data_IF_252077916931
#
_entry.id   IF_252077916931
#
_cell.length_a   1.000
_cell.length_b   1.000
_cell.length_c   1.000
_cell.angle_alpha   90.00
_cell.angle_beta   90.00
_cell.angle_gamma   90.00
#
_symmetry.space_group_name_H-M   'P 1'
#
loop_
_entity.id
_entity.type
_entity.pdbx_description
1 polymer ?
#
# COMPACT_ATOMS: atom_id res chain seq x y z
N UNK A 1 7.30 -30.89 1.08
CA UNK A 1 6.35 -30.03 2.11
C UNK A 1 6.37 -31.48 3.11
N UNK A 2 6.00 -32.76 3.20
CA UNK A 2 6.22 -33.53 4.36
C UNK A 2 7.54 -33.99 4.93
N UNK A 3 8.21 -33.55 4.29
CA UNK A 3 9.96 -33.53 5.32
C UNK A 3 9.52 -31.84 6.04
N UNK A 4 8.79 -30.76 5.29
CA UNK A 4 8.77 -29.62 6.31
C UNK A 4 7.69 -29.49 7.49
N UNK A 5 6.56 -29.81 7.07
CA UNK A 5 5.30 -29.99 7.70
C UNK A 5 5.08 -31.69 8.58
N UNK A 6 6.07 -32.72 8.08
CA UNK A 6 5.58 -33.64 9.00
C UNK A 6 4.21 -34.27 9.02
N UNK A 7 4.03 -34.99 9.87
CA UNK A 7 2.78 -35.51 9.98
C UNK A 7 1.36 -34.50 9.53
N UNK A 8 1.21 -33.05 10.27
CA UNK A 8 0.12 -31.86 9.58
C UNK A 8 0.00 -32.18 7.77
N UNK A 9 0.73 -32.37 7.19
CA UNK A 9 0.77 -32.44 5.75
C UNK A 9 0.25 -33.60 5.10
N UNK A 10 0.49 -34.67 6.19
CA UNK A 10 -0.21 -36.16 5.80
C UNK A 10 -1.48 -36.13 5.99
N UNK A 11 -2.09 -35.92 7.28
CA UNK A 11 -2.91 -35.51 8.05
C UNK A 11 -4.37 -34.83 6.89
N UNK A 12 -3.75 -33.75 6.49
CA UNK A 12 -4.20 -32.81 5.45
C UNK A 12 -5.36 -33.43 4.86
N UNK A 13 -4.52 -34.27 3.97
CA UNK A 13 -5.17 -35.29 2.85
C UNK A 13 -5.60 -36.69 2.96
N UNK A 14 -5.63 -36.97 4.11
CA UNK A 14 -5.50 -38.61 4.74
C UNK A 14 -6.47 -39.12 3.95
N UNK A 15 -7.83 -38.70 3.77
CA UNK A 15 -9.64 -38.72 3.92
C UNK A 15 -9.74 -38.44 2.28
N UNK A 16 -8.86 -37.81 1.63
CA UNK A 16 -8.86 -37.38 -0.02
C UNK A 16 -8.02 -38.39 -0.68
N UNK A 17 -8.51 -38.89 -1.97
CA UNK A 17 -8.08 -39.54 -3.26
C UNK A 17 -6.76 -38.79 -3.64
N UNK A 18 -5.08 -39.07 -3.10
CA UNK A 18 -4.09 -38.22 -3.34
C UNK A 18 -4.58 -37.84 -5.04
N UNK A 19 -4.96 -38.48 -6.20
CA UNK A 19 -4.96 -38.74 -7.34
C UNK A 19 -5.71 -37.30 -7.53
N UNK A 20 -7.25 -36.98 -7.15
CA UNK A 20 -7.60 -35.94 -6.94
C UNK A 20 -7.11 -34.14 -6.58
N UNK A 21 -6.52 -34.58 -5.24
CA UNK A 21 -5.37 -33.37 -5.16
C UNK A 21 -4.68 -33.43 -5.74
N UNK A 22 -3.30 -34.14 -6.61
CA UNK A 22 -2.44 -33.78 -7.64
C UNK A 22 -3.53 -33.23 -8.71
N UNK A 23 -5.15 -33.45 -9.19
CA UNK A 23 -5.40 -33.12 -10.37
C UNK A 23 -5.85 -31.79 -10.20
N UNK A 24 -6.71 -31.65 -9.11
CA UNK A 24 -6.82 -30.06 -8.57
C UNK A 24 -5.80 -28.87 -8.58
N UNK A 25 -4.56 -29.78 -7.81
CA UNK A 25 -3.54 -28.49 -7.61
C UNK A 25 -2.74 -28.22 -9.20
N UNK A 26 -3.00 -29.38 -10.07
CA UNK A 26 -2.24 -29.39 -11.33
C UNK A 26 -2.73 -28.12 -11.72
N UNK A 27 -4.65 -28.49 -11.79
CA UNK A 27 -5.44 -27.67 -12.64
C UNK A 27 -5.07 -26.35 -12.45
N UNK A 28 -4.90 -26.07 -11.36
CA UNK A 28 -5.29 -24.46 -10.41
C UNK A 28 -4.40 -23.59 -10.43
N UNK A 29 -2.76 -24.33 -10.73
CA UNK A 29 -1.27 -24.14 -10.85
C UNK A 29 -1.06 -24.15 -12.52
N UNK A 30 -2.32 -24.77 -13.32
CA UNK A 30 -1.78 -24.44 -14.42
C UNK A 30 -1.85 -23.32 -15.04
N UNK A 31 -0.55 -22.25 -15.37
CA UNK A 31 -0.28 -21.14 -16.12
C UNK A 31 0.31 -20.22 -15.17
N UNK A 32 0.55 -20.39 -14.08
CA UNK A 32 1.53 -19.78 -13.26
C UNK A 32 3.00 -20.22 -13.52
N UNK A 33 3.95 -19.32 -13.73
CA UNK A 33 5.29 -19.41 -13.82
C UNK A 33 6.01 -20.27 -13.03
N UNK A 34 7.01 -21.08 -13.13
CA UNK A 34 7.71 -22.38 -12.44
C UNK A 34 8.46 -21.10 -11.02
N UNK A 35 8.92 -20.42 -11.44
CA UNK A 35 9.23 -19.40 -10.40
C UNK A 35 8.62 -18.49 -9.39
N UNK A 36 7.28 -18.23 -9.74
CA UNK A 36 6.91 -18.10 -8.80
C UNK A 36 6.05 -19.21 -7.89
N UNK A 37 6.00 -20.43 -8.44
CA UNK A 37 5.98 -21.86 -7.57
C UNK A 37 6.72 -22.01 -6.40
N UNK A 38 8.08 -21.85 -7.33
CA UNK A 38 9.48 -21.91 -6.45
C UNK A 38 9.47 -21.27 -5.03
N UNK A 39 8.89 -19.84 -5.79
CA UNK A 39 9.09 -18.60 -4.28
C UNK A 39 8.51 -18.79 -3.57
N UNK A 40 6.95 -19.06 -3.85
CA UNK A 40 5.70 -19.83 -2.87
C UNK A 40 6.34 -20.82 -1.92
N UNK A 41 6.96 -22.03 -2.48
CA UNK A 41 7.45 -22.93 -1.59
C UNK A 41 8.46 -22.48 -0.43
N UNK A 42 9.40 -21.71 -1.19
CA UNK A 42 10.21 -21.00 -0.43
C UNK A 42 10.18 -20.41 1.03
N UNK A 43 8.86 -19.56 0.61
CA UNK A 43 8.21 -18.92 1.78
C UNK A 43 7.14 -20.03 2.45
N UNK A 44 6.89 -20.60 2.14
CA UNK A 44 6.59 -21.59 3.22
C UNK A 44 7.03 -22.45 4.19
N UNK A 45 8.40 -22.16 3.73
CA UNK A 45 9.62 -23.40 4.36
C UNK A 45 10.14 -22.45 5.18
N UNK A 46 9.84 -20.80 4.96
CA UNK A 46 10.58 -20.05 5.98
C UNK A 46 10.08 -19.47 6.50
N UNK A 47 8.11 -19.18 6.59
CA UNK A 47 7.32 -18.33 7.27
C UNK A 47 5.97 -19.21 8.05
N UNK A 48 5.87 -19.89 7.42
CA UNK A 48 4.71 -20.68 7.66
C UNK A 48 4.81 -21.47 8.90
N UNK A 49 4.15 -21.94 9.56
CA UNK A 49 3.91 -22.56 10.45
C UNK A 49 3.34 -24.12 10.34
N UNK A 50 2.21 -24.08 9.69
CA UNK A 50 1.26 -25.29 8.92
C UNK A 50 1.14 -25.28 7.78
N UNK A 51 1.18 -26.12 7.12
CA UNK A 51 0.68 -26.36 5.41
C UNK A 51 -0.11 -25.74 4.78
N UNK A 52 -0.12 -24.77 3.68
CA UNK A 52 -0.97 -24.17 3.13
C UNK A 52 -1.81 -25.09 2.64
N UNK A 53 -3.11 -24.50 2.17
CA UNK A 53 -4.25 -24.70 1.51
C UNK A 53 -4.26 -25.03 -0.27
N UNK A 54 -4.58 -25.18 -0.89
CA UNK A 54 -4.52 -25.19 -1.80
C UNK A 54 -4.86 -22.98 -2.13
N UNK A 55 -5.93 -23.19 -2.11
CA UNK A 55 -6.02 -21.30 -2.52
C UNK A 55 -4.77 -20.45 -1.80
N UNK A 56 -4.93 -20.64 -0.70
CA UNK A 56 -3.66 -19.99 0.00
C UNK A 56 -2.25 -19.93 -0.62
N UNK A 57 -2.32 -21.33 -1.28
CA UNK A 57 -0.79 -21.81 -1.70
C UNK A 57 -0.96 -20.54 -3.21
N UNK A 58 -2.10 -20.88 -3.89
CA UNK A 58 -2.20 -20.38 -5.51
C UNK A 58 -2.22 -18.47 -5.14
N UNK A 59 -2.70 -17.96 -4.07
CA UNK A 59 -2.27 -16.41 -3.93
C UNK A 59 -0.98 -16.30 -3.32
N UNK A 60 -0.37 -17.21 -2.51
CA UNK A 60 1.39 -16.71 -2.90
C UNK A 60 1.99 -16.94 -3.72
N UNK A 61 1.58 -17.93 -4.86
CA UNK A 61 2.05 -17.57 -5.88
C UNK A 61 1.91 -16.74 -6.93
N UNK A 62 1.14 -15.87 -6.86
CA UNK A 62 0.61 -14.76 -7.34
C UNK A 62 0.85 -13.48 -6.81
N UNK A 63 1.25 -13.61 -5.33
CA UNK A 63 1.85 -12.36 -4.89
C UNK A 63 2.95 -12.73 -5.48
N UNK A 64 4.07 -13.08 -5.27
CA UNK A 64 5.40 -13.65 -6.17
C UNK A 64 5.76 -13.13 -7.47
N UNK A 65 4.13 -13.06 -8.34
CA UNK A 65 4.74 -12.28 -9.61
C UNK A 65 4.48 -11.22 -9.25
N UNK A 66 5.35 -10.05 -10.13
CA UNK A 66 4.93 -8.88 -10.17
C UNK A 66 3.39 -8.13 -10.88
N UNK A 67 3.07 -7.66 -10.07
CA UNK A 67 1.26 -7.25 -10.47
C UNK A 67 1.70 -6.52 -12.00
N UNK A 68 0.69 -7.03 -12.94
CA UNK A 68 0.71 -6.28 -14.03
C UNK A 68 0.73 -4.33 -13.87
N UNK A 69 0.66 -4.10 -12.94
CA UNK A 69 0.53 -2.77 -12.55
C UNK A 69 1.74 -2.15 -11.85
N UNK A 70 2.76 -3.07 -11.33
CA UNK A 70 4.12 -3.01 -11.09
C UNK A 70 4.83 -3.79 -12.12
N UNK A 71 4.67 -3.83 -12.95
CA UNK A 71 5.36 -4.14 -14.22
C UNK A 71 5.92 -2.75 -14.79
N UNK A 72 6.88 -2.24 -14.00
CA UNK A 72 7.59 -1.09 -14.50
C UNK A 72 7.63 -0.75 -15.33
N UNK A 73 7.42 -0.04 -16.61
CA UNK A 73 7.64 0.58 -17.71
C UNK A 73 9.17 0.64 -17.93
N UNK A 74 9.74 -0.58 -18.77
CA UNK A 74 10.95 -0.78 -17.89
C UNK A 74 12.30 -0.09 -18.40
N UNK A 75 11.77 1.10 -18.32
CA UNK A 75 12.84 2.47 -18.25
C UNK A 75 13.44 2.60 -16.90
N UNK A 76 14.83 2.35 -17.03
CA UNK A 76 15.60 2.60 -15.38
C UNK A 76 16.05 3.99 -16.00
N UNK A 77 16.00 4.83 -15.02
CA UNK A 77 16.78 6.07 -15.24
C UNK A 77 17.91 5.81 -15.20
N UNK A 78 18.98 6.73 -15.76
CA UNK A 78 20.23 7.42 -15.52
C UNK A 78 20.91 7.72 -14.21
N UNK A 79 22.01 7.62 -13.93
CA UNK A 79 22.18 8.26 -13.04
C UNK A 79 22.26 9.86 -12.59
N UNK A 80 22.76 10.47 -14.26
CA UNK A 80 22.35 12.23 -13.87
C UNK A 80 21.03 12.27 -14.19
N UNK A 81 20.00 11.59 -14.43
CA UNK A 81 18.77 11.43 -14.63
C UNK A 81 17.83 11.31 -12.84
N UNK A 82 18.49 10.37 -12.07
CA UNK A 82 18.46 10.46 -10.97
C UNK A 82 18.63 11.82 -9.70
N UNK A 83 19.67 12.07 -10.24
CA UNK A 83 20.63 13.61 -9.82
C UNK A 83 19.33 14.47 -10.04
N UNK A 84 19.02 14.82 -11.36
CA UNK A 84 18.22 16.21 -11.36
C UNK A 84 16.84 15.78 -11.16
N UNK A 85 16.28 14.24 -10.54
CA UNK A 85 15.12 14.35 -9.69
C UNK A 85 15.41 15.05 -8.81
N UNK A 86 16.19 14.03 -7.87
CA UNK A 86 16.45 14.79 -6.57
C UNK A 86 16.49 15.98 -6.56
N UNK A 87 17.07 16.72 -7.28
CA UNK A 87 17.05 18.27 -7.59
C UNK A 87 16.18 19.00 -7.29
N UNK A 88 14.93 18.67 -8.82
CA UNK A 88 13.86 19.08 -8.30
C UNK A 88 12.69 18.82 -6.89
N UNK A 89 13.06 17.30 -6.61
CA UNK A 89 12.20 17.40 -5.68
C UNK A 89 12.70 18.07 -4.18
N UNK A 90 14.20 18.40 -4.61
CA UNK A 90 14.36 19.21 -3.30
C UNK A 90 14.13 20.74 -2.99
N UNK A 91 13.71 21.55 -4.31
CA UNK A 91 13.62 22.10 -4.86
C UNK A 91 12.13 22.65 -4.56
N UNK A 92 11.08 21.53 -5.14
CA UNK A 92 9.76 21.72 -4.60
C UNK A 92 9.58 21.66 -2.84
N UNK A 93 10.50 20.89 -2.54
CA UNK A 93 9.98 20.59 -0.79
C UNK A 93 10.14 21.93 -0.33
N UNK A 94 11.75 22.66 -0.21
CA UNK A 94 12.07 24.09 -0.36
C UNK A 94 10.60 25.15 -0.65
N UNK A 95 10.68 25.01 -2.05
CA UNK A 95 9.42 25.90 -2.38
C UNK A 95 7.89 25.60 -1.74
N UNK A 96 7.64 24.46 -0.77
CA UNK A 96 6.25 24.14 -0.31
C UNK A 96 6.58 24.76 1.13
N UNK A 97 7.98 24.51 2.10
CA UNK A 97 7.66 25.01 3.36
C UNK A 97 8.35 26.83 2.79
N UNK A 98 9.07 27.53 2.01
CA UNK A 98 8.75 28.47 2.18
C UNK A 98 7.46 29.57 1.43
N UNK A 99 6.47 28.66 0.90
CA UNK A 99 5.48 29.04 1.39
C UNK A 99 4.69 28.82 2.36
N UNK A 100 5.39 28.89 3.00
CA UNK A 100 4.86 29.17 4.86
C UNK A 100 3.54 30.16 5.41
N UNK A 101 2.60 29.54 5.40
CA UNK A 101 1.28 29.88 6.47
C UNK A 101 0.95 31.33 5.99
N UNK A 102 -0.22 31.17 5.49
CA UNK A 102 -1.16 32.05 4.86
C UNK A 102 -1.95 32.13 6.22
N UNK A 103 -2.01 33.39 6.89
CA UNK A 103 -2.84 33.03 7.99
C UNK A 103 -4.48 33.45 7.55
N UNK A 104 -4.81 31.95 7.74
CA UNK A 104 -6.45 31.45 7.23
C UNK A 104 -7.09 32.71 8.30
N UNK A 105 -6.86 33.54 9.32
CA UNK A 105 -7.23 34.01 10.14
C UNK A 105 -7.58 35.24 10.19
N UNK A 106 -6.64 36.01 9.13
CA UNK A 106 -6.50 37.22 8.79
C UNK A 106 -7.66 38.24 8.85
N UNK A 107 -8.96 37.57 8.38
CA UNK A 107 -10.03 38.08 7.77
C UNK A 107 -11.14 38.78 8.90
N UNK A 108 -10.57 38.20 10.44
CA UNK A 108 -11.30 38.15 11.60
C UNK A 108 -10.88 39.80 11.69
N UNK A 109 -9.82 40.09 11.55
CA UNK A 109 -9.20 41.71 12.03
C UNK A 109 -10.21 43.13 11.61
N UNK A 110 -10.55 42.71 10.52
CA UNK A 110 -11.18 44.18 9.73
C UNK A 110 -12.85 43.80 10.29
N UNK A 111 -13.19 42.64 10.29
CA UNK A 111 -14.80 42.32 10.57
C UNK A 111 -14.90 42.58 12.41
N UNK A 112 -14.25 42.70 13.05
CA UNK A 112 -14.55 43.30 14.75
C UNK A 112 -13.53 44.49 14.83
N UNK A 113 -13.02 45.20 14.12
CA UNK A 113 -12.82 46.58 13.66
C UNK A 113 -14.12 47.55 13.37
N UNK A 114 -14.87 46.70 12.44
CA UNK A 114 -15.67 47.60 11.97
C UNK A 114 -17.44 46.58 11.45
N UNK A 115 -17.70 46.35 12.85
CA UNK A 115 -19.15 45.14 12.20
C UNK A 115 -20.13 45.94 11.88
N UNK A 116 -20.26 46.88 11.55
CA UNK A 116 -21.72 47.49 10.77
C UNK A 116 -21.33 48.05 9.42
N UNK A 117 -20.33 47.59 8.78
CA UNK A 117 -19.96 47.18 7.62
C UNK A 117 -19.86 45.41 6.82
N UNK A 118 -20.40 44.33 7.69
CA UNK A 118 -20.23 43.28 6.71
C UNK A 118 -21.19 42.79 7.86
N UNK A 119 -22.17 41.48 7.32
CA UNK A 119 -23.37 40.72 7.46
C UNK A 119 -23.47 40.14 8.45
N UNK A 120 -24.46 40.05 9.09
CA UNK A 120 -24.25 39.51 10.70
C UNK A 120 -23.83 38.40 10.90
N UNK A 121 -24.02 37.15 9.67
CA UNK A 121 -23.57 36.01 9.58
C UNK A 121 -21.86 35.88 9.42
N UNK A 122 -21.34 36.89 8.85
CA UNK A 122 -19.77 37.35 9.35
C UNK A 122 -19.71 37.75 10.62
N UNK A 123 -20.21 38.00 11.29
CA UNK A 123 -19.68 38.64 12.83
C UNK A 123 -19.98 37.87 13.83
N UNK A 124 -21.07 36.88 13.08
CA UNK A 124 -21.03 35.68 14.33
C UNK A 124 -19.87 34.71 14.18
N UNK A 125 -19.06 34.32 12.98
CA UNK A 125 -18.25 33.31 12.82
C UNK A 125 -16.89 34.23 13.51
N UNK A 126 -16.88 35.37 13.18
CA UNK A 126 -15.59 36.43 13.55
C UNK A 126 -15.50 35.39 15.18
N UNK A 127 -16.68 36.08 16.05
CA UNK A 127 -16.61 35.97 17.36
C UNK A 127 -16.04 34.80 18.05
N UNK A 128 -17.28 33.74 16.86
CA UNK A 128 -16.74 32.40 17.50
C UNK A 128 -15.30 32.09 17.32
N UNK A 129 -14.50 32.49 16.35
CA UNK A 129 -13.38 31.93 16.51
C UNK A 129 -12.51 32.51 16.78
N UNK A 130 -12.17 33.63 17.66
CA UNK A 130 -11.89 34.56 18.47
C UNK A 130 -11.98 34.05 19.66
N UNK A 131 -13.14 33.46 20.28
CA UNK A 131 -13.37 32.64 20.94
C UNK A 131 -13.18 31.16 21.37
N UNK A 132 -12.81 30.52 20.26
CA UNK A 132 -12.09 29.43 20.53
C UNK A 132 -10.25 30.06 20.68
N UNK A 133 -9.90 30.88 20.60
CA UNK A 133 -8.79 31.05 20.60
C UNK A 133 -7.94 31.78 21.92
N UNK A 134 -9.13 31.89 22.82
CA UNK A 134 -8.62 32.89 24.33
C UNK A 134 -9.01 31.93 25.30
#
# INVERSE_FOLDING_TARGET
MASFYGKHWIDMWSDVPVDSVKAEWQLKLSGMSSKAVFKAVDYCADHLRFPPTLPEFVQLCKASTPSEMTKAIGRQFTQEELQKNHERMTEISTSMTAKSRTDYRAWIKPILANPKAYPDISLKFAKEVEAMTA
#
